data_IF_961983656596
#
_entry.id   IF_961983656596
#
_cell.length_a   1.000
_cell.length_b   1.000
_cell.length_c   1.000
_cell.angle_alpha   90.00
_cell.angle_beta   90.00
_cell.angle_gamma   90.00
#
_symmetry.space_group_name_H-M   'P 1'
#
loop_
_entity.id
_entity.type
_entity.pdbx_description
1 polymer ?
#
# COMPACT_ATOMS: atom_id res chain seq x y z
N UNK A 1 -20.67 5.63 3.13
CA UNK A 1 -19.39 6.07 3.47
C UNK A 1 -19.85 6.53 4.54
N UNK A 2 -20.24 7.41 5.34
CA UNK A 2 -19.88 8.05 6.49
C UNK A 2 -20.29 7.48 7.63
N UNK A 3 -21.17 6.58 7.76
CA UNK A 3 -21.38 5.52 8.57
C UNK A 3 -20.50 4.74 8.81
N UNK A 4 -20.19 3.95 7.68
CA UNK A 4 -18.81 3.30 7.66
C UNK A 4 -17.73 3.62 8.23
N UNK A 5 -17.17 4.96 8.15
CA UNK A 5 -16.00 5.77 9.06
C UNK A 5 -16.33 5.60 10.17
N UNK A 6 -17.41 5.55 10.30
CA UNK A 6 -17.87 6.20 11.83
C UNK A 6 -17.75 4.84 12.57
N UNK A 7 -18.32 4.02 12.04
CA UNK A 7 -18.44 2.40 12.51
C UNK A 7 -16.98 1.76 12.50
N UNK A 8 -16.32 1.73 11.66
CA UNK A 8 -15.29 1.26 11.18
C UNK A 8 -13.91 1.63 12.28
N UNK A 9 -13.77 3.29 12.26
CA UNK A 9 -13.24 3.64 13.01
C UNK A 9 -13.55 3.25 15.31
N UNK A 10 -14.99 3.34 14.99
CA UNK A 10 -15.45 2.83 16.57
C UNK A 10 -15.13 1.33 16.76
N UNK A 11 -15.21 0.71 15.93
CA UNK A 11 -15.25 -0.83 15.87
C UNK A 11 -13.60 -1.21 16.25
N UNK A 12 -13.26 -0.83 14.97
CA UNK A 12 -11.17 -0.94 14.71
C UNK A 12 -10.56 -0.77 15.50
N UNK A 13 -10.94 0.51 15.86
CA UNK A 13 -9.70 2.13 16.69
C UNK A 13 -9.22 1.00 18.29
N UNK A 14 -10.41 0.78 18.96
CA UNK A 14 -9.92 0.02 19.99
C UNK A 14 -9.95 -1.49 20.19
N UNK A 15 -10.04 -2.31 19.39
CA UNK A 15 -9.74 -3.58 19.10
C UNK A 15 -8.64 -2.84 18.74
N UNK A 16 -7.93 -2.53 17.67
CA UNK A 16 -6.38 -2.39 17.68
C UNK A 16 -5.71 -1.85 18.45
N UNK A 17 -6.15 -1.16 19.63
CA UNK A 17 -5.34 -0.80 20.93
C UNK A 17 -5.43 -2.49 21.42
N UNK A 18 -6.68 -3.00 22.07
CA UNK A 18 -6.64 -4.28 22.65
C UNK A 18 -6.13 -5.43 21.70
N UNK A 19 -5.44 -4.95 20.63
CA UNK A 19 -4.81 -6.40 20.20
C UNK A 19 -3.52 -6.25 20.25
N UNK A 20 -3.50 -4.90 20.01
CA UNK A 20 -1.40 -4.66 20.56
C UNK A 20 -1.14 -4.70 22.00
N UNK A 21 -2.14 -4.49 22.87
CA UNK A 21 -1.99 -4.55 24.08
C UNK A 21 -1.38 -6.47 24.50
N UNK A 22 -2.64 -7.29 23.73
CA UNK A 22 -2.65 -8.71 23.95
C UNK A 22 -1.08 -9.00 23.23
N UNK A 23 -1.17 -8.41 21.87
CA UNK A 23 0.62 -9.08 21.50
C UNK A 23 1.66 -8.68 22.55
N UNK A 24 1.58 -7.20 23.16
CA UNK A 24 2.35 -7.32 23.90
C UNK A 24 2.72 -7.94 25.13
N UNK A 25 1.54 -8.55 25.46
CA UNK A 25 1.45 -9.34 26.65
C UNK A 25 1.72 -10.72 26.78
N UNK A 26 2.33 -11.48 25.53
CA UNK A 26 2.45 -12.96 25.36
C UNK A 26 0.62 -13.17 25.17
N UNK A 27 -0.16 -12.88 24.40
CA UNK A 27 -1.52 -13.41 24.10
C UNK A 27 -2.40 -13.37 25.30
N UNK A 28 -2.34 -12.55 26.13
CA UNK A 28 -2.92 -12.51 27.22
C UNK A 28 -4.30 -13.11 27.73
N UNK A 29 -4.97 -13.38 26.47
CA UNK A 29 -6.62 -14.43 26.62
C UNK A 29 -6.82 -15.08 25.76
N UNK A 30 -5.40 -15.86 24.95
CA UNK A 30 -5.33 -16.68 24.35
C UNK A 30 -5.45 -16.38 22.76
N UNK A 31 -4.95 -17.27 22.06
CA UNK A 31 -4.62 -16.89 20.33
C UNK A 31 -6.51 -16.93 19.85
N UNK A 32 -7.08 -17.78 20.89
CA UNK A 32 -8.35 -17.39 19.85
C UNK A 32 -9.00 -16.10 19.79
N UNK A 33 -8.99 -15.46 21.13
CA UNK A 33 -9.70 -14.41 21.50
C UNK A 33 -8.36 -12.96 20.38
N UNK A 34 -7.10 -13.20 20.96
CA UNK A 34 -6.08 -12.61 19.80
C UNK A 34 -6.41 -12.69 18.27
N UNK A 35 -6.42 -13.73 18.03
CA UNK A 35 -7.17 -13.85 16.39
C UNK A 35 -8.81 -12.81 15.91
N UNK A 36 -9.29 -13.19 16.97
CA UNK A 36 -10.55 -11.82 16.83
C UNK A 36 -10.09 -10.86 17.09
N UNK A 37 -9.42 -10.59 17.44
CA UNK A 37 -9.19 -8.39 17.79
C UNK A 37 -8.52 -8.27 16.87
N UNK A 38 -7.43 -9.69 16.24
CA UNK A 38 -7.23 -9.09 15.03
C UNK A 38 -7.73 -8.80 13.56
N UNK A 39 -9.09 -9.51 13.60
CA UNK A 39 -10.11 -9.39 12.55
C UNK A 39 -10.90 -8.40 12.88
N UNK A 40 -11.08 -8.35 13.82
CA UNK A 40 -11.86 -6.69 14.60
C UNK A 40 -11.26 -5.47 14.40
N UNK A 41 -9.95 -5.94 14.66
CA UNK A 41 -9.08 -4.37 14.42
C UNK A 41 -8.79 -4.07 12.70
N UNK A 42 -8.52 -5.13 11.90
CA UNK A 42 -7.64 -4.89 10.61
C UNK A 42 -9.08 -4.76 9.58
N UNK A 43 -10.25 -5.28 9.50
CA UNK A 43 -10.76 -5.37 8.67
C UNK A 43 -11.94 -4.16 8.92
N UNK A 44 -12.56 -3.86 9.53
CA UNK A 44 -13.33 -2.31 10.08
C UNK A 44 -12.14 -1.18 9.63
N UNK A 45 -10.95 -1.50 10.10
CA UNK A 45 -9.92 -0.44 10.10
C UNK A 45 -10.02 -0.08 8.41
N UNK A 46 -9.64 -1.36 7.83
CA UNK A 46 -9.41 -1.33 6.29
C UNK A 46 -10.03 -0.40 5.64
N UNK A 47 -11.84 -0.66 5.88
CA UNK A 47 -13.06 -0.26 5.58
C UNK A 47 -12.94 1.52 6.11
N UNK A 48 -12.87 1.31 6.93
CA UNK A 48 -12.50 2.67 7.34
C UNK A 48 -12.13 3.80 6.51
N UNK A 49 -10.81 3.67 6.64
CA UNK A 49 -9.81 4.17 5.57
C UNK A 49 -9.98 4.16 4.27
N UNK A 50 -10.40 2.69 3.86
CA UNK A 50 -11.03 3.11 2.17
C UNK A 50 -11.91 4.06 1.87
N UNK A 51 -13.33 3.91 3.04
CA UNK A 51 -14.91 4.45 2.72
C UNK A 51 -14.19 6.39 3.16
N UNK A 52 -13.02 6.36 3.87
CA UNK A 52 -12.57 7.76 4.60
C UNK A 52 -11.46 8.64 3.09
N UNK A 53 -11.17 7.84 2.39
CA UNK A 53 -10.16 8.88 1.19
C UNK A 53 -11.58 8.75 0.07
N UNK A 54 -12.63 7.63 0.40
CA UNK A 54 -13.20 7.81 -0.96
C UNK A 54 -14.62 9.04 -0.60
N UNK A 55 -14.68 9.19 0.79
CA UNK A 55 -15.46 10.65 0.94
C UNK A 55 -14.61 11.78 0.82
N UNK A 56 -13.35 11.78 1.38
CA UNK A 56 -12.71 12.88 1.04
C UNK A 56 -12.09 13.07 -1.04
N UNK A 57 -12.34 12.24 -1.26
CA UNK A 57 -12.05 12.42 -2.89
C UNK A 57 -13.88 12.97 -3.50
N UNK A 58 -15.06 12.64 -2.97
CA UNK A 58 -15.91 13.16 -3.18
C UNK A 58 -16.80 14.37 -2.69
N UNK A 59 -15.77 14.74 -1.87
CA UNK A 59 -15.78 16.69 -1.36
C UNK A 59 -14.72 17.20 -1.97
N UNK A 60 -13.69 16.61 -2.07
CA UNK A 60 -12.77 17.25 -2.48
C UNK A 60 -11.81 16.99 -4.05
N UNK A 61 -12.76 17.10 -4.98
CA UNK A 61 -12.22 15.72 -6.22
C UNK A 61 -10.91 16.60 -6.65
N UNK A 62 -10.86 17.68 -6.45
CA UNK A 62 -9.62 18.48 -7.02
C UNK A 62 -8.71 18.56 -6.33
N UNK A 63 -8.55 17.85 -5.14
CA UNK A 63 -7.17 17.61 -4.51
C UNK A 63 -6.25 17.94 -4.98
N UNK A 64 -4.81 18.27 -4.97
CA UNK A 64 -3.52 17.97 -5.78
C UNK A 64 -3.15 16.77 -5.42
N UNK A 65 -3.26 16.26 -3.85
CA UNK A 65 -2.76 14.85 -3.43
C UNK A 65 -3.39 13.96 -4.30
N UNK A 66 -4.81 13.87 -5.11
CA UNK A 66 -5.56 12.46 -5.67
C UNK A 66 -4.51 12.77 -6.78
N UNK A 67 -4.42 13.84 -7.81
CA UNK A 67 -3.31 13.81 -8.98
C UNK A 67 -1.99 13.23 -8.70
N UNK A 68 -1.17 13.54 -7.58
CA UNK A 68 -0.15 13.13 -7.39
C UNK A 68 0.20 11.43 -7.34
N UNK A 69 -0.84 11.06 -6.13
CA UNK A 69 -1.06 9.85 -6.16
C UNK A 69 -1.88 8.49 -7.29
N UNK A 70 -2.24 9.60 -8.02
CA UNK A 70 -3.16 8.81 -9.20
C UNK A 70 -1.81 7.89 -10.27
N UNK A 71 -0.72 8.79 -10.42
CA UNK A 71 0.83 8.57 -11.14
C UNK A 71 0.81 6.87 -10.92
N UNK A 72 1.36 6.80 -9.74
CA UNK A 72 1.86 5.76 -9.24
C UNK A 72 0.61 4.77 -9.40
N UNK A 73 -0.62 4.91 -8.99
CA UNK A 73 -1.30 3.97 -9.07
C UNK A 73 -2.08 3.61 -10.38
N UNK A 74 -1.95 4.09 -11.39
CA UNK A 74 -1.58 3.51 -12.57
C UNK A 74 -0.47 2.83 -13.21
N UNK A 75 0.24 2.89 -12.57
CA UNK A 75 1.68 1.49 -12.58
C UNK A 75 1.64 0.74 -11.15
N UNK A 76 0.34 0.29 -10.71
CA UNK A 76 0.32 -0.11 -9.15
C UNK A 76 1.03 -1.43 -9.37
N UNK A 77 1.24 -2.48 -10.87
CA UNK A 77 2.02 -3.53 -10.60
C UNK A 77 2.96 -3.73 -11.43
N UNK A 78 3.45 -2.35 -12.06
CA UNK A 78 5.08 -2.49 -12.02
C UNK A 78 5.68 -1.65 -10.62
N UNK A 79 4.83 -0.89 -10.46
CA UNK A 79 5.23 -0.53 -8.59
C UNK A 79 5.03 -1.35 -7.79
N UNK A 80 4.61 -2.23 -7.38
CA UNK A 80 4.89 -3.36 -7.06
C UNK A 80 5.87 -4.34 -6.74
N UNK A 81 5.89 -4.50 -8.01
CA UNK A 81 7.18 -6.00 -8.86
C UNK A 81 8.58 -4.73 -8.67
N UNK A 82 8.40 -3.95 -9.24
CA UNK A 82 9.87 -3.02 -8.56
C UNK A 82 10.30 -2.65 -7.37
N UNK A 83 9.26 -2.80 -6.54
CA UNK A 83 9.14 -2.46 -5.49
C UNK A 83 9.76 -3.64 -4.45
N UNK A 84 9.24 -5.08 -4.71
CA UNK A 84 9.92 -6.50 -4.65
C UNK A 84 11.64 -6.70 -4.83
N UNK A 85 11.71 -6.00 -5.74
CA UNK A 85 12.91 -6.28 -6.68
C UNK A 85 13.80 -5.59 -5.75
N UNK A 86 13.66 -3.85 -5.52
CA UNK A 86 14.27 -3.03 -4.63
C UNK A 86 14.12 -3.59 -3.28
N UNK A 87 13.43 -3.93 -2.60
CA UNK A 87 13.41 -4.38 -1.18
C UNK A 87 13.95 -5.97 -1.35
N UNK A 88 14.65 -6.74 -1.91
CA UNK A 88 14.90 -7.78 -1.94
C UNK A 88 16.37 -7.17 -2.37
N UNK A 89 16.89 -6.36 -2.98
CA UNK A 89 18.28 -6.05 -3.44
C UNK A 89 18.94 -5.23 -1.99
N UNK A 90 18.24 -4.57 -1.24
CA UNK A 90 18.50 -3.70 -0.11
C UNK A 90 18.83 -4.52 1.33
N UNK A 91 17.82 -5.33 1.42
CA UNK A 91 17.67 -6.33 2.49
C UNK A 91 17.57 -7.53 2.72
N UNK A 92 17.53 -8.57 1.60
CA UNK A 92 18.23 -9.84 1.33
C UNK A 92 19.58 -9.78 0.84
N UNK A 93 20.30 -11.17 1.41
CA UNK A 93 21.78 -11.32 1.17
C UNK A 93 22.45 -11.69 -0.31
N UNK A 94 21.42 -11.38 -0.95
CA UNK A 94 21.61 -11.70 -2.41
C UNK A 94 22.01 -10.22 -3.08
N UNK A 95 21.84 -9.08 -2.15
CA UNK A 95 22.09 -7.70 -2.56
C UNK A 95 22.67 -7.05 -1.32
N UNK A 96 22.60 -6.07 -0.85
CA UNK A 96 23.10 -5.14 -0.10
C UNK A 96 23.20 -6.02 1.63
N UNK A 97 21.89 -6.61 1.57
CA UNK A 97 21.70 -7.59 3.27
C UNK A 97 21.86 -7.04 4.24
N UNK A 98 21.16 -5.98 4.39
CA UNK A 98 21.20 -4.77 4.84
C UNK A 98 19.88 -5.03 6.34
N UNK A 99 18.85 -6.38 6.10
CA UNK A 99 17.79 -6.60 6.81
C UNK A 99 17.93 -6.87 8.06
N UNK A 100 19.00 -7.53 8.30
CA UNK A 100 19.48 -8.12 9.55
C UNK A 100 19.90 -7.17 10.41
N UNK A 101 20.49 -6.07 10.21
CA UNK A 101 21.21 -5.04 10.64
C UNK A 101 20.40 -4.11 10.75
N UNK A 102 19.54 -3.51 10.02
CA UNK A 102 18.82 -2.22 10.13
C UNK A 102 17.40 -2.35 11.16
N UNK A 103 17.22 -1.37 11.80
CA UNK A 103 16.47 -1.27 12.89
C UNK A 103 15.10 -1.17 12.10
N UNK A 104 13.90 -1.04 12.48
CA UNK A 104 12.36 -0.58 11.87
C UNK A 104 12.37 0.98 11.85
N UNK A 105 13.01 2.10 12.38
CA UNK A 105 12.94 3.37 11.47
C UNK A 105 13.66 3.34 10.63
N UNK A 106 14.94 2.73 10.39
CA UNK A 106 15.55 2.74 8.79
C UNK A 106 14.99 2.06 7.54
N UNK A 107 13.93 1.12 8.16
CA UNK A 107 13.39 0.76 7.12
C UNK A 107 12.30 1.18 6.69
N UNK A 108 11.37 1.90 7.42
CA UNK A 108 10.50 2.77 6.93
C UNK A 108 11.13 3.69 6.52
N UNK A 109 12.16 4.91 6.58
CA UNK A 109 12.54 5.95 6.33
C UNK A 109 13.21 5.48 4.64
N UNK A 110 13.63 4.21 4.69
CA UNK A 110 14.15 3.17 3.00
C UNK A 110 12.91 3.31 1.98
N UNK A 111 11.57 2.63 2.51
CA UNK A 111 10.62 2.23 2.27
C UNK A 111 9.69 4.04 1.65
N UNK A 112 9.73 4.57 2.70
CA UNK A 112 9.45 6.50 2.07
C UNK A 112 10.11 6.71 0.86
N UNK A 113 11.66 6.58 0.70
CA UNK A 113 12.77 7.01 -0.15
C UNK A 113 12.37 6.22 -1.39
N UNK A 114 11.99 5.04 -1.30
CA UNK A 114 11.80 4.23 -2.70
C UNK A 114 10.28 4.26 -3.04
N UNK A 115 9.26 4.31 -2.37
CA UNK A 115 8.21 4.86 -2.48
C UNK A 115 7.83 6.34 -3.27
N UNK A 116 8.68 7.43 -2.44
CA UNK A 116 8.77 8.71 -3.55
C UNK A 116 10.05 8.43 -4.69
N UNK A 117 10.58 8.13 -4.80
CA UNK A 117 11.33 7.75 -6.33
C UNK A 117 10.29 6.72 -7.27
N UNK A 118 9.37 5.66 -7.07
CA UNK A 118 8.37 5.60 -7.55
C UNK A 118 7.45 6.14 -7.79
N UNK A 119 7.02 7.42 -7.14
CA UNK A 119 6.18 8.44 -7.53
C UNK A 119 6.97 9.52 -9.00
N UNK A 120 8.01 9.62 -8.55
CA UNK A 120 8.79 10.61 -9.50
C UNK A 120 8.77 9.83 -11.13
N UNK A 121 9.40 8.97 -11.07
CA UNK A 121 9.18 7.65 -11.84
C UNK A 121 8.15 7.42 -12.53
N UNK A 122 7.33 7.17 -11.44
CA UNK A 122 5.35 7.16 -12.62
C UNK A 122 5.05 8.46 -12.91
N UNK A 123 5.43 9.40 -12.60
CA UNK A 123 4.91 10.81 -13.02
C UNK A 123 5.93 10.79 -14.74
N UNK A 124 6.92 10.54 -14.55
CA UNK A 124 7.81 10.67 -15.69
C UNK A 124 7.38 9.83 -16.93
N UNK A 125 7.62 8.69 -16.73
CA UNK A 125 7.14 7.27 -17.52
C UNK A 125 5.96 7.70 -18.00
N UNK A 126 5.07 8.21 -17.47
CA UNK A 126 3.53 8.61 -17.80
C UNK A 126 3.26 9.41 -18.61
N UNK A 127 4.43 10.54 -18.89
CA UNK A 127 4.24 11.41 -19.44
C UNK A 127 4.38 10.96 -21.34
N UNK A 128 5.50 9.87 -21.29
CA UNK A 128 6.22 9.03 -22.20
C UNK A 128 5.14 8.08 -22.94
N UNK A 129 4.67 7.45 -22.00
CA UNK A 129 4.24 6.26 -22.28
C UNK A 129 2.29 6.07 -21.90
N UNK A 130 1.49 5.06 -22.39
CA UNK A 130 0.02 4.71 -22.12
C UNK A 130 -0.05 4.16 -20.71
N UNK A 131 1.08 3.12 -20.64
CA UNK A 131 0.73 2.19 -19.68
C UNK A 131 2.39 1.92 -18.74
N UNK A 132 1.93 1.62 -17.69
CA UNK A 132 3.44 0.59 -17.20
C UNK A 132 3.68 -0.46 -17.97
N UNK A 133 4.95 -1.10 -17.98
CA UNK A 133 5.67 -2.08 -18.73
C UNK A 133 4.90 -3.47 -17.93
N UNK A 134 4.90 -3.56 -16.92
CA UNK A 134 4.29 -4.75 -16.56
C UNK A 134 2.71 -5.00 -16.99
N UNK A 135 2.03 -3.59 -16.70
CA UNK A 135 0.63 -3.48 -16.79
C UNK A 135 0.47 -3.72 -18.78
N UNK A 136 1.36 -2.72 -19.26
CA UNK A 136 1.17 -3.45 -21.12
C UNK A 136 1.44 -4.91 -21.49
N UNK A 137 2.40 -5.39 -20.81
CA UNK A 137 2.55 -7.01 -21.13
C UNK A 137 1.44 -8.11 -20.89
N UNK A 138 0.57 -7.32 -19.20
CA UNK A 138 -0.79 -8.32 -18.71
C UNK A 138 -1.56 -7.76 -19.50
N UNK A 139 -1.58 -6.82 -20.26
CA UNK A 139 -3.13 -5.94 -20.93
C UNK A 139 -2.94 -6.95 -22.61
N UNK A 140 -2.17 -6.67 -22.69
CA UNK A 140 -1.71 -7.58 -24.38
C UNK A 140 -1.72 -9.48 -24.02
N UNK A 141 -1.54 -9.73 -23.18
CA UNK A 141 -1.68 -11.49 -22.55
C UNK A 141 -3.24 -11.19 -22.43
N UNK A 142 -3.80 -10.65 -21.74
CA UNK A 142 -5.12 -10.28 -21.62
C UNK A 142 -6.44 -10.33 -23.10
N UNK A 143 -5.75 -9.33 -23.56
CA UNK A 143 -6.49 -9.06 -24.94
C UNK A 143 -6.25 -10.03 -25.79
N UNK A 144 -5.09 -10.35 -25.88
CA UNK A 144 -4.53 -11.32 -26.81
C UNK A 144 -4.07 -10.26 -28.16
N UNK A 145 -3.74 -9.14 -28.21
CA UNK A 145 -3.61 -8.16 -29.35
C UNK A 145 -2.16 -6.97 -28.81
N UNK A 146 -1.48 -6.36 -29.75
CA UNK A 146 -0.03 -5.72 -29.23
C UNK A 146 -1.21 -4.61 -29.22
N UNK A 147 -1.01 -3.61 -27.98
CA UNK A 147 -1.52 -2.42 -27.83
C UNK A 147 -0.17 -1.07 -27.86
N UNK A 148 -0.33 -0.07 -28.33
CA UNK A 148 0.69 1.00 -28.61
C UNK A 148 1.14 1.23 -27.15
N UNK A 149 2.34 0.69 -26.79
CA UNK A 149 2.91 1.36 -25.80
C UNK A 149 3.43 3.35 -25.56
N UNK A 150 4.20 3.63 -26.31
CA UNK A 150 3.92 5.00 -26.52
C UNK A 150 3.03 5.75 -26.76
N UNK A 151 3.06 7.04 -26.13
CA UNK A 151 2.10 7.94 -26.52
C UNK A 151 2.35 8.63 -28.16
#
# INVERSE_FOLDING_TARGET
LKKLVLWGFAVGGPSSLLYAFSAMNGHLWGDGMHSLLYALSVVPMALAYMAGISLFFLVCPANPAFKLFSYPGRLALSNYISQSVIGMFIFYGIGLGLGASLGLSRVELIALCVFAFQVCFSFVWLNFFNFGPLEWIWRMLTYGKFLPLKK
#
